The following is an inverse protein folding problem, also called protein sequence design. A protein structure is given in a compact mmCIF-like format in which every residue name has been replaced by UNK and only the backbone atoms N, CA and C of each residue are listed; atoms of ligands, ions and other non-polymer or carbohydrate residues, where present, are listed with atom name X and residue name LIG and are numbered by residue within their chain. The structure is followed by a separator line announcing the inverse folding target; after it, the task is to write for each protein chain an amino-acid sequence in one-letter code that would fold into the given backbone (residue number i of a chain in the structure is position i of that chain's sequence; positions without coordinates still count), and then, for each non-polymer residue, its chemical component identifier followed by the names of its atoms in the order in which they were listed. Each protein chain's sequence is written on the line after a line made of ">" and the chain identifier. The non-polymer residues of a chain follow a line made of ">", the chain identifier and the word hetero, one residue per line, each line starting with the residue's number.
data_IF_338581881083
#
_entry.id   IF_338581881083
#
_cell.length_a   1.000
_cell.length_b   1.000
_cell.length_c   1.000
_cell.angle_alpha   90.00
_cell.angle_beta   90.00
_cell.angle_gamma   90.00
#
_symmetry.space_group_name_H-M   'P 1'
#
loop_
_entity.id
_entity.type
_entity.pdbx_description
1 polymer ?
#
# COMPACT_ATOMS: atom_id res chain seq x y z
N UNK A 1 -28.88 13.07 67.92
CA UNK A 1 -28.97 12.02 66.84
C UNK A 1 -28.10 13.00 65.83
N UNK A 2 -27.13 12.40 65.36
CA UNK A 2 -26.23 13.26 64.19
C UNK A 2 -26.82 12.44 63.21
N UNK A 3 -27.25 13.14 62.43
CA UNK A 3 -27.20 12.87 61.00
C UNK A 3 -26.08 13.28 59.86
N UNK A 4 -25.44 12.06 59.73
CA UNK A 4 -24.58 11.88 58.53
C UNK A 4 -25.17 11.89 57.13
N UNK A 5 -24.70 13.08 56.47
CA UNK A 5 -24.97 13.29 55.12
C UNK A 5 -24.61 12.51 54.17
N UNK A 6 -24.10 11.53 54.14
CA UNK A 6 -24.05 10.58 52.45
C UNK A 6 -23.66 11.64 51.39
N UNK A 7 -22.71 11.95 50.90
CA UNK A 7 -22.24 12.68 49.50
C UNK A 7 -21.96 11.93 48.42
N UNK A 8 -22.57 11.34 47.65
CA UNK A 8 -22.66 10.26 46.51
C UNK A 8 -20.90 10.96 45.76
N UNK A 9 -20.22 10.72 45.91
CA UNK A 9 -18.88 10.82 44.96
C UNK A 9 -19.39 10.26 43.40
N UNK A 10 -19.75 11.30 42.62
CA UNK A 10 -19.86 10.75 41.17
C UNK A 10 -18.80 10.42 40.74
N UNK A 11 -18.03 9.45 40.47
CA UNK A 11 -16.54 9.10 39.44
C UNK A 11 -17.08 9.58 38.39
N UNK A 12 -16.88 10.59 37.46
CA UNK A 12 -16.86 10.83 36.12
C UNK A 12 -15.83 10.34 35.51
N UNK A 13 -16.24 8.92 35.06
CA UNK A 13 -15.31 7.75 34.26
C UNK A 13 -15.17 9.13 33.02
N UNK A 14 -14.43 9.48 33.08
CA UNK A 14 -13.94 10.57 31.44
C UNK A 14 -13.58 9.18 30.55
N UNK A 15 -14.15 8.63 29.90
CA UNK A 15 -13.65 7.51 29.06
C UNK A 15 -12.91 8.33 27.92
N UNK A 16 -11.27 7.59 27.83
CA UNK A 16 -10.41 8.12 27.10
C UNK A 16 -11.09 6.78 25.93
N UNK A 17 -12.17 8.31 25.47
CA UNK A 17 -12.55 8.01 23.85
C UNK A 17 -10.98 7.49 23.08
N UNK A 18 -11.02 6.33 22.47
CA UNK A 18 -10.08 6.17 21.49
C UNK A 18 -10.27 6.86 19.99
N UNK A 19 -10.05 8.24 19.72
CA UNK A 19 -9.92 8.65 18.53
C UNK A 19 -9.74 7.95 17.45
N UNK A 20 -10.87 6.96 16.80
CA UNK A 20 -11.21 6.61 15.40
C UNK A 20 -10.21 7.85 14.60
N UNK A 21 -9.05 6.88 13.73
CA UNK A 21 -8.26 7.45 13.05
C UNK A 21 -8.87 7.75 11.88
N UNK A 22 -9.00 9.33 11.63
CA UNK A 22 -9.10 10.31 10.56
C UNK A 22 -8.54 9.76 9.48
N UNK A 23 -10.00 9.67 8.07
CA UNK A 23 -9.10 9.44 6.60
C UNK A 23 -8.37 11.44 6.56
N UNK A 24 -7.26 11.46 5.80
CA UNK A 24 -6.63 12.19 5.36
C UNK A 24 -7.64 13.65 4.57
N UNK A 25 -7.44 14.29 4.95
CA UNK A 25 -8.57 16.08 4.10
C UNK A 25 -7.25 16.84 3.46
N UNK A 26 -7.26 16.71 2.33
CA UNK A 26 -6.66 17.75 1.51
C UNK A 26 -6.74 19.20 1.55
N UNK A 27 -8.14 19.60 1.88
CA UNK A 27 -8.64 20.74 1.98
C UNK A 27 -8.12 21.25 2.77
N UNK A 28 -8.12 20.34 4.58
CA UNK A 28 -7.43 21.23 5.73
C UNK A 28 -6.16 20.78 6.38
N UNK A 29 -5.80 19.38 6.00
CA UNK A 29 -4.41 18.53 6.26
C UNK A 29 -3.06 18.91 5.70
N UNK A 30 -2.15 19.63 6.19
CA UNK A 30 -0.55 19.65 5.13
C UNK A 30 -0.45 18.32 4.47
N UNK A 31 0.47 18.52 3.58
CA UNK A 31 0.69 17.97 2.82
C UNK A 31 2.37 18.38 1.88
N UNK A 32 2.83 17.27 0.91
CA UNK A 32 4.19 18.19 0.31
C UNK A 32 3.71 17.74 -0.78
N UNK A 33 2.92 16.86 -1.33
CA UNK A 33 2.86 16.80 -2.70
C UNK A 33 1.53 15.89 -2.69
N UNK A 34 1.26 15.53 -4.14
CA UNK A 34 -0.05 14.66 -4.71
C UNK A 34 1.07 13.34 -5.31
N UNK A 35 0.54 12.20 -5.71
CA UNK A 35 1.35 11.01 -6.76
C UNK A 35 1.14 11.92 -8.11
N UNK A 36 2.10 11.85 -9.01
CA UNK A 36 1.68 11.49 -10.26
C UNK A 36 0.54 10.62 -10.83
N UNK A 37 -0.02 11.12 -11.50
CA UNK A 37 -1.38 10.38 -12.48
C UNK A 37 -0.76 9.65 -13.76
N UNK A 38 -0.77 8.54 -14.20
CA UNK A 38 -0.56 7.78 -15.30
C UNK A 38 -1.78 7.74 -16.01
N UNK A 39 -1.62 8.32 -17.29
CA UNK A 39 -2.72 8.17 -18.10
C UNK A 39 -2.44 6.60 -18.86
N UNK A 40 -3.39 5.92 -18.19
CA UNK A 40 -3.49 4.10 -18.53
C UNK A 40 -4.73 4.32 -19.30
N UNK A 41 -4.23 3.41 -20.64
CA UNK A 41 -5.37 2.86 -21.81
C UNK A 41 -6.35 1.93 -21.26
N UNK A 42 -7.29 1.60 -20.57
CA UNK A 42 -7.56 0.38 -19.88
C UNK A 42 -7.82 -0.68 -21.29
N UNK A 43 -8.64 -0.17 -22.60
CA UNK A 43 -8.75 -0.66 -23.75
C UNK A 43 -7.35 -1.71 -24.13
N UNK A 44 -6.23 -1.96 -23.44
CA UNK A 44 -4.78 -2.04 -24.05
C UNK A 44 -5.02 -3.49 -23.16
N UNK A 45 -6.16 -3.78 -21.91
CA UNK A 45 -6.00 -4.61 -21.04
C UNK A 45 -6.94 -5.96 -21.72
N UNK A 46 -7.25 -6.01 -23.06
CA UNK A 46 -8.46 -6.79 -23.55
C UNK A 46 -8.12 -8.09 -23.23
N UNK A 47 -6.68 -8.35 -22.55
CA UNK A 47 -6.56 -9.76 -22.28
C UNK A 47 -5.43 -9.47 -21.19
N UNK A 48 -6.09 -10.83 -19.78
CA UNK A 48 -5.02 -10.35 -18.74
C UNK A 48 -3.96 -11.38 -19.12
N UNK A 49 -2.91 -11.04 -18.91
CA UNK A 49 -1.60 -11.88 -18.90
C UNK A 49 -1.52 -12.93 -17.80
N UNK A 50 -1.63 -14.56 -18.13
CA UNK A 50 -1.44 -15.09 -17.37
C UNK A 50 0.76 -14.95 -17.13
N UNK A 51 0.64 -15.92 -16.04
CA UNK A 51 1.93 -16.02 -15.49
C UNK A 51 2.42 -17.25 -16.39
N UNK A 52 3.94 -16.52 -17.23
CA UNK A 52 4.57 -16.97 -18.33
C UNK A 52 5.94 -18.19 -17.57
N UNK A 53 5.80 -17.92 -16.35
CA UNK A 53 6.78 -18.66 -15.22
C UNK A 53 6.38 -19.79 -14.14
N UNK A 54 6.58 -20.91 -14.90
CA UNK A 54 6.47 -22.00 -14.26
C UNK A 54 7.05 -22.74 -12.21
N UNK A 55 7.72 -21.74 -12.15
CA UNK A 55 8.47 -21.40 -10.69
C UNK A 55 8.54 -19.56 -10.56
N UNK A 56 8.62 -19.64 -9.15
CA UNK A 56 9.49 -18.83 -8.55
C UNK A 56 10.33 -18.00 -8.57
N UNK A 57 10.87 -17.19 -8.45
CA UNK A 57 12.83 -16.97 -8.57
C UNK A 57 12.83 -15.74 -7.69
N UNK A 58 12.99 -16.09 -6.17
CA UNK A 58 13.11 -15.34 -4.94
C UNK A 58 11.94 -14.29 -4.77
N UNK A 59 10.66 -15.05 -4.50
CA UNK A 59 9.82 -14.82 -3.99
C UNK A 59 10.11 -13.60 -2.48
N UNK A 60 9.76 -12.52 -2.44
CA UNK A 60 9.95 -11.63 -1.37
C UNK A 60 8.38 -11.72 -0.26
N UNK A 61 7.56 -11.52 -0.94
CA UNK A 61 6.19 -10.96 -0.32
C UNK A 61 5.17 -12.13 -0.82
N UNK A 62 4.48 -12.09 0.60
CA UNK A 62 2.58 -12.65 -0.06
C UNK A 62 1.71 -11.69 0.60
N UNK A 63 0.93 -11.89 0.21
CA UNK A 63 -0.02 -10.97 1.07
C UNK A 63 -1.19 -11.37 0.73
N UNK A 64 -2.53 -11.00 1.24
CA UNK A 64 -4.13 -11.58 0.60
C UNK A 64 -4.71 -10.36 1.15
N UNK A 65 -5.63 -9.68 0.06
CA UNK A 65 -6.09 -8.25 0.10
C UNK A 65 -7.45 -8.97 -0.31
N UNK A 66 -8.47 -8.70 0.53
CA UNK A 66 -9.64 -9.13 0.06
C UNK A 66 -10.43 -11.05 0.22
N UNK A 67 -10.19 -11.46 -0.75
CA UNK A 67 -10.12 -12.75 -1.10
C UNK A 67 -9.31 -13.48 -2.56
N UNK A 68 -8.10 -12.23 -2.94
CA UNK A 68 -7.39 -12.30 -4.27
C UNK A 68 -5.93 -12.69 -3.11
N UNK A 69 -4.90 -13.28 -3.57
CA UNK A 69 -3.48 -13.48 -2.83
C UNK A 69 -2.73 -12.89 -3.79
N UNK A 70 -1.86 -12.35 -3.00
CA UNK A 70 -0.61 -11.61 -4.26
C UNK A 70 0.76 -12.32 -3.64
N UNK A 71 1.64 -12.40 -4.75
CA UNK A 71 3.17 -12.85 -4.44
C UNK A 71 3.54 -11.82 -5.27
N UNK A 72 4.89 -11.04 -4.68
CA UNK A 72 5.91 -10.41 -5.00
C UNK A 72 6.82 -11.51 -5.51
N UNK A 73 7.19 -11.30 -6.86
CA UNK A 73 8.78 -12.63 -7.69
C UNK A 73 9.40 -11.52 -7.97
N UNK A 74 10.04 -11.49 -6.76
CA UNK A 74 10.99 -10.47 -7.00
C UNK A 74 12.63 -10.27 -8.52
N UNK A 75 12.84 -11.69 -8.34
CA UNK A 75 13.89 -11.54 -9.53
C UNK A 75 13.00 -12.25 -10.72
N UNK A 76 11.43 -12.15 -10.78
CA UNK A 76 10.80 -12.30 -12.51
C UNK A 76 10.84 -10.99 -12.74
N UNK A 77 11.42 -9.81 -11.57
CA UNK A 77 10.48 -8.70 -11.79
C UNK A 77 8.75 -8.33 -11.76
N UNK A 78 8.16 -9.18 -11.38
CA UNK A 78 6.61 -9.06 -11.45
C UNK A 78 6.00 -9.28 -9.60
N UNK A 79 4.45 -8.80 -9.80
CA UNK A 79 4.35 -9.30 -8.64
C UNK A 79 2.55 -10.07 -9.48
N UNK A 80 2.16 -11.12 -9.04
CA UNK A 80 1.16 -12.06 -9.45
C UNK A 80 -0.12 -12.41 -8.51
N UNK A 81 -0.50 -12.56 -9.20
CA UNK A 81 -2.13 -12.67 -8.28
C UNK A 81 -2.81 -13.97 -8.66
N UNK A 82 -3.96 -14.59 -7.67
CA UNK A 82 -4.61 -15.69 -7.65
C UNK A 82 -5.82 -15.37 -6.38
N UNK A 83 -6.95 -15.95 -7.05
CA UNK A 83 -8.28 -16.19 -6.02
C UNK A 83 -7.16 -17.39 -4.75
N UNK A 84 -7.04 -18.48 -5.05
CA UNK A 84 -6.55 -19.65 -4.91
C UNK A 84 -4.80 -19.83 -4.44
N UNK A 85 -4.70 -20.14 -3.47
CA UNK A 85 -3.24 -20.02 -3.09
C UNK A 85 -2.78 -21.16 -3.46
N UNK A 86 -3.45 -22.62 -3.83
CA UNK A 86 -3.57 -23.60 -4.01
C UNK A 86 -2.94 -24.16 -5.54
N UNK A 87 -3.59 -22.93 -5.90
CA UNK A 87 -3.49 -22.92 -7.95
C UNK A 87 -1.96 -23.53 -8.66
N UNK A 88 -1.96 -24.35 -9.33
CA UNK A 88 -0.69 -23.97 -9.89
C UNK A 88 -0.16 -22.81 -10.68
N UNK A 89 1.10 -21.91 -10.62
CA UNK A 89 1.68 -20.98 -11.36
C UNK A 89 1.50 -20.53 -12.76
N UNK A 90 0.52 -21.29 -13.25
CA UNK A 90 0.31 -21.20 -14.62
C UNK A 90 -1.30 -20.70 -14.49
N UNK A 91 -1.61 -20.70 -13.41
CA UNK A 91 -3.03 -20.30 -13.25
C UNK A 91 -3.47 -19.04 -12.55
N UNK A 92 -1.84 -18.32 -12.52
CA UNK A 92 -1.55 -17.01 -11.64
C UNK A 92 -2.14 -16.29 -12.45
N UNK A 93 -2.00 -14.84 -12.14
CA UNK A 93 -2.06 -14.34 -13.69
C UNK A 93 -1.48 -12.86 -12.98
N UNK A 94 -0.51 -12.10 -14.11
CA UNK A 94 -0.18 -10.59 -13.60
C UNK A 94 -0.58 -9.50 -13.60
N UNK A 95 -0.44 -9.05 -12.45
CA UNK A 95 -0.72 -7.77 -11.78
C UNK A 95 0.15 -6.64 -12.09
N UNK A 96 1.28 -6.82 -12.47
CA UNK A 96 2.50 -6.02 -12.81
C UNK A 96 3.32 -6.37 -13.25
N UNK A 97 4.48 -6.23 -14.27
CA UNK A 97 5.61 -6.68 -14.83
C UNK A 97 6.28 -5.92 -15.23
N UNK A 98 7.59 -6.39 -15.11
CA UNK A 98 8.58 -5.28 -15.92
C UNK A 98 9.29 -4.44 -14.66
N UNK A 99 9.07 -4.09 -13.63
CA UNK A 99 9.53 -3.79 -12.38
C UNK A 99 11.24 -3.99 -12.42
N UNK A 100 11.29 -2.95 -11.45
CA UNK A 100 12.93 -3.54 -10.94
C UNK A 100 13.07 -3.71 -9.23
N UNK A 101 13.09 -5.18 -9.47
CA UNK A 101 13.37 -6.29 -8.10
C UNK A 101 12.67 -5.20 -7.05
N UNK A 102 11.08 -5.66 -7.26
CA UNK A 102 10.28 -5.24 -6.38
C UNK A 102 10.74 -6.02 -4.92
N UNK A 103 10.20 -5.57 -3.78
CA UNK A 103 10.10 -6.79 -2.67
C UNK A 103 8.84 -6.78 -1.82
N UNK A 104 7.89 -5.51 -1.78
CA UNK A 104 6.56 -5.50 -0.99
C UNK A 104 4.93 -5.18 -1.81
N UNK A 105 3.73 -5.48 -1.48
CA UNK A 105 2.97 -5.17 -2.15
C UNK A 105 2.02 -4.64 -0.52
N UNK A 106 1.89 -3.32 -0.75
CA UNK A 106 0.23 -2.86 0.57
C UNK A 106 -0.63 -2.55 0.00
N UNK A 107 -1.96 -2.97 0.81
CA UNK A 107 -2.96 -2.20 0.33
C UNK A 107 -3.79 -2.15 1.70
N UNK A 108 -4.53 -1.00 1.20
CA UNK A 108 -5.74 -0.90 2.22
C UNK A 108 -7.26 -0.80 1.98
N UNK A 109 -7.10 -2.24 0.74
CA UNK A 109 -8.44 -2.83 -0.04
C UNK A 109 -9.19 -1.65 -1.03
N UNK A 110 -8.39 -0.45 -1.50
CA UNK A 110 -8.60 0.46 -2.51
C UNK A 110 -7.49 0.79 -3.68
N UNK A 111 -6.17 0.72 -2.90
CA UNK A 111 -5.32 1.05 -3.74
C UNK A 111 -4.10 0.18 -3.13
N UNK A 112 -3.17 -0.47 -4.26
CA UNK A 112 -2.40 -1.70 -3.70
C UNK A 112 -0.94 -0.35 -4.58
N UNK A 113 0.24 -0.45 -3.66
CA UNK A 113 1.71 0.16 -3.85
C UNK A 113 2.60 -1.14 -3.63
N UNK A 114 3.24 -0.55 -4.44
CA UNK A 114 4.60 -2.03 -4.92
C UNK A 114 5.91 -0.53 -4.95
N UNK A 115 6.61 -1.22 -4.52
CA UNK A 115 7.83 -0.90 -4.26
C UNK A 115 8.42 -1.11 -5.71
N UNK A 116 8.98 -0.47 -6.27
CA UNK A 116 9.59 -0.55 -7.81
C UNK A 116 11.26 -0.02 -7.21
N UNK A 117 12.05 -1.11 -6.37
CA UNK A 117 13.04 -0.88 -6.12
C UNK A 117 14.11 -0.13 -6.63
N UNK A 118 14.58 -0.68 -8.03
CA UNK A 118 15.82 -0.57 -8.93
C UNK A 118 14.97 0.89 -10.22
N UNK A 119 14.02 1.06 -9.85
CA UNK A 119 13.28 2.39 -10.60
C UNK A 119 13.14 3.82 -9.56
N UNK A 120 13.69 3.70 -8.47
CA UNK A 120 13.36 4.53 -7.32
C UNK A 120 12.07 4.98 -7.19
N UNK A 121 11.17 4.35 -7.43
CA UNK A 121 9.49 4.45 -7.29
C UNK A 121 8.77 3.43 -6.46
N UNK A 122 6.97 4.00 -5.92
CA UNK A 122 6.30 3.55 -5.57
C UNK A 122 5.35 3.06 -6.91
N UNK A 123 5.00 2.47 -6.95
CA UNK A 123 3.75 2.40 -8.01
C UNK A 123 2.51 1.82 -7.77
N UNK A 124 1.30 2.81 -7.99
CA UNK A 124 0.29 2.74 -7.13
C UNK A 124 -0.73 1.91 -8.50
N UNK A 125 -1.40 0.74 -8.15
CA UNK A 125 -2.44 0.03 -8.79
C UNK A 125 -3.93 0.27 -8.37
N UNK A 126 -4.50 0.22 -9.40
CA UNK A 126 -6.47 0.06 -8.83
C UNK A 126 -6.86 -1.14 -9.37
N UNK A 127 -8.06 -1.27 -8.78
CA UNK A 127 -8.61 -2.26 -9.59
C UNK A 127 -9.52 -1.85 -10.55
N UNK A 128 -9.60 -2.32 -11.48
CA UNK A 128 -10.84 -2.15 -12.61
C UNK A 128 -11.25 -3.29 -12.83
N UNK A 129 -12.26 -2.99 -14.47
CA UNK A 129 -12.88 -4.14 -14.98
C UNK A 129 -12.85 -4.09 -16.55
N UNK A 130 -11.81 -4.92 -17.06
CA UNK A 130 -11.96 -4.48 -18.61
C UNK A 130 -13.54 -5.46 -18.87
N UNK A 131 -13.07 -5.06 -20.93
CA UNK A 131 -14.23 -5.03 -21.67
C UNK A 131 -14.83 -6.51 -21.59
N UNK A 132 -14.33 -7.07 -20.95
CA UNK A 132 -14.67 -8.68 -21.06
C UNK A 132 -15.38 -8.55 -19.42
N UNK A 133 -15.36 -7.81 -18.94
CA UNK A 133 -16.22 -7.81 -17.10
C UNK A 133 -15.47 -8.65 -16.26
N UNK A 134 -13.57 -8.65 -16.33
CA UNK A 134 -12.76 -9.19 -15.63
C UNK A 134 -11.89 -8.46 -14.72
N UNK A 135 -11.96 -8.74 -13.47
CA UNK A 135 -11.16 -7.82 -12.68
C UNK A 135 -9.69 -7.74 -13.23
N UNK A 136 -9.03 -6.31 -13.55
CA UNK A 136 -7.77 -6.26 -13.52
C UNK A 136 -6.98 -5.17 -12.80
N UNK A 137 -6.06 -5.18 -12.94
CA UNK A 137 -5.44 -4.14 -11.84
C UNK A 137 -4.31 -3.26 -12.46
N UNK A 138 -4.49 -1.90 -12.70
CA UNK A 138 -3.93 -0.89 -13.57
C UNK A 138 -2.70 -0.21 -12.56
N UNK A 139 -1.96 0.25 -13.65
CA UNK A 139 -1.13 1.29 -12.86
C UNK A 139 -2.45 3.15 -12.81
N UNK A 140 -1.90 3.59 -11.96
CA UNK A 140 -2.68 4.90 -12.24
C UNK A 140 -2.13 6.26 -11.46
N UNK A 141 -1.39 5.79 -10.63
CA UNK A 141 -0.49 6.88 -9.94
C UNK A 141 1.02 6.25 -9.65
N UNK A 142 1.86 7.36 -9.61
CA UNK A 142 3.09 6.88 -8.95
C UNK A 142 3.73 8.06 -8.26
N UNK A 143 4.48 7.35 -7.21
CA UNK A 143 5.54 8.52 -6.66
C UNK A 143 7.11 7.77 -7.09
N UNK A 144 7.86 8.97 -8.20
CA UNK A 144 9.08 9.29 -7.94
C UNK A 144 9.48 10.29 -7.18
N UNK A 145 11.02 10.16 -6.85
CA UNK A 145 11.94 11.28 -5.89
C UNK A 145 11.31 10.48 -4.35
N UNK A 146 11.00 9.28 -4.06
CA UNK A 146 10.59 9.04 -3.01
C UNK A 146 11.80 8.24 -2.10
N UNK A 147 13.17 8.80 -2.38
CA UNK A 147 14.24 8.60 -1.55
C UNK A 147 15.55 7.86 -2.41
N UNK A 148 16.01 6.61 -2.23
CA UNK A 148 16.86 5.98 -2.77
C UNK A 148 16.73 4.57 -2.31
N UNK A 149 16.20 4.14 -3.60
CA UNK A 149 15.58 2.49 -3.03
C UNK A 149 14.30 2.21 -2.07
N UNK A 150 13.55 2.49 -2.81
CA UNK A 150 12.38 1.92 -1.54
C UNK A 150 12.04 0.19 -1.71
N UNK A 151 12.24 0.01 -0.98
CA UNK A 151 12.82 -1.53 -0.39
C UNK A 151 11.55 -2.12 0.53
N UNK A 152 10.74 -1.67 1.38
CA UNK A 152 9.24 -1.81 1.84
C UNK A 152 8.05 -0.99 2.36
N UNK A 153 6.82 -1.07 2.13
CA UNK A 153 5.68 -0.83 2.53
C UNK A 153 4.79 -1.64 3.11
N UNK A 154 4.15 -0.97 4.33
CA UNK A 154 3.35 -1.12 4.98
C UNK A 154 1.89 -0.53 5.15
N UNK A 155 0.85 -0.55 5.29
CA UNK A 155 -0.28 -0.14 5.22
C UNK A 155 -0.77 -0.38 7.12
N UNK A 156 -0.96 0.73 7.62
CA UNK A 156 -1.75 0.59 9.17
C UNK A 156 -3.33 1.28 9.21
N UNK A 157 -3.79 0.06 9.45
CA UNK A 157 -5.42 0.64 9.86
C UNK A 157 -5.84 1.51 10.71
N UNK A 158 -4.88 1.72 11.27
CA UNK A 158 -5.31 2.62 12.67
C UNK A 158 -5.06 4.02 12.23
N UNK A 159 -3.47 4.30 11.87
CA UNK A 159 -3.75 5.52 11.61
C UNK A 159 -3.82 5.95 9.73
N UNK A 160 -4.71 4.66 9.14
CA UNK A 160 -4.95 4.90 7.78
C UNK A 160 -3.61 5.54 6.86
N UNK A 161 -2.54 5.12 6.85
CA UNK A 161 -1.21 5.53 6.45
C UNK A 161 -0.76 4.12 5.99
N UNK A 162 0.47 4.68 4.61
CA UNK A 162 0.74 3.91 3.95
C UNK A 162 2.11 4.11 4.53
N UNK A 163 3.03 3.81 5.28
CA UNK A 163 4.37 3.94 5.48
C UNK A 163 5.31 2.97 4.49
N UNK A 164 6.64 3.77 3.68
CA UNK A 164 7.29 3.40 2.39
C UNK A 164 8.72 3.75 3.41
N UNK A 165 9.60 2.38 3.28
CA UNK A 165 10.84 2.77 3.68
C UNK A 165 11.71 2.73 2.40
N UNK A 166 12.58 3.65 2.26
CA UNK A 166 13.53 3.83 1.39
C UNK A 166 14.96 3.92 2.15
N UNK A 167 16.01 2.45 1.51
CA UNK A 167 16.91 1.73 2.47
C UNK A 167 18.15 2.57 2.20
N UNK A 168 18.03 3.22 0.92
CA UNK A 168 19.47 3.50 0.89
C UNK A 168 19.64 4.89 1.47
N UNK A 169 18.57 5.94 1.37
CA UNK A 169 18.76 7.02 1.79
C UNK A 169 18.34 7.07 3.39
N UNK A 170 17.77 6.30 4.22
CA UNK A 170 17.27 6.46 5.68
C UNK A 170 16.19 7.18 5.54
N UNK A 171 15.07 7.05 4.88
CA UNK A 171 13.75 7.82 4.96
C UNK A 171 12.97 6.94 4.86
N UNK A 172 11.87 8.25 5.53
CA UNK A 172 10.64 7.08 5.71
C UNK A 172 9.71 7.73 4.89
N UNK A 173 8.79 7.71 4.20
CA UNK A 173 7.78 8.20 3.62
C UNK A 173 6.04 7.95 4.12
N UNK A 174 5.51 8.83 4.35
CA UNK A 174 4.18 8.55 4.52
C UNK A 174 3.10 8.94 3.42
N UNK A 175 2.66 8.22 3.27
CA UNK A 175 1.33 8.56 1.96
C UNK A 175 0.03 8.24 2.99
N UNK A 176 -1.21 9.30 2.63
CA UNK A 176 -2.51 8.88 2.35
C UNK A 176 -3.90 9.32 2.01
N UNK A 177 -4.56 8.83 1.76
CA UNK A 177 -5.88 9.12 0.91
C UNK A 177 -6.59 9.68 1.30
N UNK A 178 -7.64 10.22 1.34
CA UNK A 178 -9.28 10.37 1.62
C UNK A 178 -10.11 8.96 1.72
N UNK A 179 -11.22 9.42 2.04
CA UNK A 179 -12.10 8.28 2.46
C UNK A 179 -12.70 7.82 1.07
N UNK A 180 -12.74 9.23 -0.11
CA UNK A 180 -13.83 8.64 -0.81
C UNK A 180 -12.99 8.89 -2.32
N UNK A 181 -12.12 9.09 -2.11
CA UNK A 181 -10.80 9.31 -3.35
C UNK A 181 -9.86 8.18 -3.22
N UNK A 182 -9.29 7.63 -4.02
CA UNK A 182 -8.03 7.03 -4.52
C UNK A 182 -6.76 8.10 -4.33
N UNK A 183 -6.76 8.69 -4.97
CA UNK A 183 -5.65 9.96 -4.81
C UNK A 183 -4.92 9.77 -3.72
N UNK A 184 -3.42 9.52 -3.70
CA UNK A 184 -2.55 9.77 -2.81
C UNK A 184 -1.54 10.74 -2.66
N UNK A 185 -1.59 11.29 -1.57
CA UNK A 185 -0.73 12.35 -0.88
C UNK A 185 0.42 11.86 0.04
N UNK A 186 2.06 12.21 -0.22
CA UNK A 186 2.98 12.46 0.56
C UNK A 186 2.70 13.24 1.30
N UNK A 187 2.56 12.76 3.05
CA UNK A 187 2.23 13.99 3.98
C UNK A 187 3.05 14.13 4.71
N UNK A 188 4.03 13.16 5.21
CA UNK A 188 5.46 13.33 5.75
C UNK A 188 6.42 12.72 5.03
N UNK A 189 7.60 12.92 5.36
CA UNK A 189 8.47 12.76 5.10
C UNK A 189 10.11 12.24 6.54
N UNK A 190 10.34 11.39 7.18
CA UNK A 190 11.22 11.32 7.99
C UNK A 190 12.50 10.70 8.13
N UNK A 191 13.63 11.41 8.23
CA UNK A 191 15.18 10.90 8.20
C UNK A 191 15.10 9.82 9.21
N UNK A 192 16.33 9.08 9.03
CA UNK A 192 16.03 7.78 10.27
C UNK A 192 18.10 7.07 9.94
N UNK A 193 18.66 8.87 9.99
CA UNK A 193 20.21 8.38 9.46
C UNK A 193 20.89 7.16 10.02
N UNK A 194 20.41 7.00 11.03
CA UNK A 194 21.00 5.65 11.90
C UNK A 194 20.36 4.45 11.09
N UNK A 195 19.68 4.02 10.00
CA UNK A 195 19.24 2.90 9.38
C UNK A 195 19.51 3.10 7.93
N UNK A 196 20.07 3.89 7.47
CA UNK A 196 20.70 4.17 5.98
C UNK A 196 21.21 2.95 5.83
N UNK A 197 20.68 2.64 5.00
CA UNK A 197 21.90 1.21 4.15
C UNK A 197 21.00 0.16 4.85
N UNK A 198 20.08 -0.23 5.84
CA UNK A 198 19.46 -1.25 6.21
C UNK A 198 18.16 -1.71 5.84
N UNK A 199 18.43 -2.81 5.03
CA UNK A 199 17.44 -3.54 4.09
C UNK A 199 16.26 -4.78 5.13
N UNK A 200 14.91 -4.11 4.80
CA UNK A 200 14.45 -4.96 5.66
C UNK A 200 13.64 -5.96 4.63
#
# INVERSE_FOLDING_TARGET
>A
RLMILLIPVIFLCTGCGKKEATYFNPDTDPYIRESDRIDFDISTLNAIPDNPNPTLSVPTYITKVKDTYFIVDCYHNQVIYNENLTDPLYEWRIMASGLGMPHTLASDGFVYLIDDTENNRVLVMEEGVNENGQSVFLPTQEFTEIGDRPHYIVYDEKTKTFYVWSSESGEMYLLRRPADDTGLYLTEVRSIPSLNGVYV
#
